data_IF_655828375530
#
_entry.id   IF_655828375530
#
_cell.length_a   1.000
_cell.length_b   1.000
_cell.length_c   1.000
_cell.angle_alpha   90.00
_cell.angle_beta   90.00
_cell.angle_gamma   90.00
#
_symmetry.space_group_name_H-M   'P 1'
#
loop_
_entity.id
_entity.type
_entity.pdbx_description
1 polymer ?
#
# COMPACT_ATOMS: atom_id res chain seq x y z
N UNK A 1 -9.75 22.11 26.47
CA UNK A 1 -8.46 22.42 25.49
C UNK A 1 -7.80 21.99 26.00
N UNK A 2 -6.51 21.10 25.59
CA UNK A 2 -5.09 20.94 26.32
C UNK A 2 -4.56 20.85 24.82
N UNK A 3 -3.79 21.40 24.13
CA UNK A 3 -3.28 21.93 23.48
C UNK A 3 -1.92 20.72 23.21
N UNK A 4 -1.76 19.50 22.76
CA UNK A 4 -0.88 19.05 22.47
C UNK A 4 0.60 20.03 21.86
N UNK A 5 1.00 20.46 22.44
CA UNK A 5 2.58 20.75 22.16
C UNK A 5 3.41 19.52 21.09
N UNK A 6 3.58 19.72 19.81
CA UNK A 6 4.51 18.33 19.33
C UNK A 6 5.59 19.47 20.08
N UNK A 7 6.61 18.27 20.57
CA UNK A 7 8.03 18.53 20.53
C UNK A 7 8.87 18.99 19.67
N UNK A 8 9.18 19.60 19.16
CA UNK A 8 9.79 20.16 17.74
C UNK A 8 11.46 20.45 17.72
N UNK A 9 11.75 19.89 19.33
CA UNK A 9 12.74 18.64 19.56
C UNK A 9 13.28 17.61 19.22
N UNK A 10 12.38 16.72 19.09
CA UNK A 10 12.39 15.00 18.85
C UNK A 10 12.36 14.97 17.35
N UNK A 11 12.18 16.32 16.70
CA UNK A 11 12.21 16.15 15.24
C UNK A 11 13.78 16.71 14.63
N UNK A 12 13.95 17.89 15.71
CA UNK A 12 15.41 17.67 15.55
C UNK A 12 16.63 16.83 15.89
N UNK A 13 16.35 15.83 17.04
CA UNK A 13 17.53 14.54 16.80
C UNK A 13 17.12 13.72 15.76
N UNK A 14 16.08 13.92 14.77
CA UNK A 14 15.39 12.60 13.81
C UNK A 14 16.96 13.57 12.12
N UNK A 15 16.35 14.85 12.50
CA UNK A 15 17.39 15.44 11.71
C UNK A 15 18.74 15.45 11.94
N UNK A 16 19.19 15.40 13.03
CA UNK A 16 20.37 15.09 13.44
C UNK A 16 21.00 13.99 13.31
N UNK A 17 20.23 12.71 13.44
CA UNK A 17 20.49 11.71 13.01
C UNK A 17 21.11 11.27 12.00
N UNK A 18 20.21 11.90 10.56
CA UNK A 18 20.40 11.74 9.11
C UNK A 18 21.93 13.09 8.99
N UNK A 19 21.79 13.84 9.42
CA UNK A 19 22.97 14.79 9.08
C UNK A 19 24.00 13.83 9.90
N UNK A 20 24.24 13.41 10.52
CA UNK A 20 25.40 12.65 11.31
C UNK A 20 26.04 11.27 10.28
N UNK A 21 25.49 11.03 9.65
CA UNK A 21 25.68 10.04 8.86
C UNK A 21 26.77 10.18 7.39
N UNK A 22 26.05 11.71 7.37
CA UNK A 22 26.47 12.50 6.20
C UNK A 22 28.10 13.38 6.88
N UNK A 23 28.12 13.48 8.07
CA UNK A 23 29.77 14.22 8.67
C UNK A 23 30.64 13.22 9.04
N UNK A 24 30.68 11.53 8.43
CA UNK A 24 31.66 11.05 8.76
C UNK A 24 32.45 10.70 7.42
N UNK A 25 32.32 11.31 6.76
CA UNK A 25 33.14 10.91 5.49
C UNK A 25 34.42 11.88 5.14
N UNK A 26 35.23 12.88 5.90
CA UNK A 26 36.02 14.16 5.94
C UNK A 26 36.76 14.17 7.02
N UNK A 27 37.58 13.16 7.12
CA UNK A 27 38.93 13.04 8.01
C UNK A 27 40.01 11.88 7.85
N UNK A 28 40.35 11.74 7.17
CA UNK A 28 41.75 10.41 7.25
C UNK A 28 42.91 11.21 5.98
N UNK A 29 43.85 11.58 6.76
CA UNK A 29 45.16 11.92 6.13
C UNK A 29 46.02 10.79 6.43
N UNK A 30 46.91 9.89 5.36
CA UNK A 30 47.86 9.17 5.27
C UNK A 30 47.17 7.55 5.88
N UNK A 31 46.95 7.01 5.34
CA UNK A 31 47.96 5.03 5.00
C UNK A 31 47.71 4.82 3.60
N UNK A 32 49.40 4.82 3.75
CA UNK A 32 49.92 4.14 2.56
C UNK A 32 49.05 2.22 2.26
N UNK A 33 49.07 2.33 1.39
CA UNK A 33 49.52 0.83 0.50
C UNK A 33 48.50 -0.55 1.22
N UNK A 34 47.10 -0.47 0.99
CA UNK A 34 46.21 -1.97 0.73
C UNK A 34 45.44 -1.96 -0.21
N UNK A 35 45.84 -2.41 -1.44
CA UNK A 35 44.65 -2.29 -2.54
C UNK A 35 43.42 -3.10 -1.53
N UNK A 36 42.62 -2.02 -1.19
CA UNK A 36 41.03 -2.82 -1.04
C UNK A 36 40.44 -2.89 -3.00
N UNK A 37 40.12 -4.30 -2.32
CA UNK A 37 39.34 -4.67 -3.66
C UNK A 37 38.76 -3.90 -4.27
N UNK A 38 38.44 -3.05 -4.98
CA UNK A 38 36.90 -2.47 -5.39
C UNK A 38 35.82 -3.78 -5.80
N UNK A 39 34.85 -3.38 -5.15
CA UNK A 39 34.13 -4.60 -4.88
C UNK A 39 33.61 -4.52 -6.26
N UNK A 40 33.40 -5.31 -6.70
CA UNK A 40 32.72 -5.97 -8.34
C UNK A 40 31.64 -5.19 -8.59
N UNK A 41 31.58 -4.41 -9.64
CA UNK A 41 30.17 -3.58 -10.06
C UNK A 41 28.95 -4.97 -9.92
N UNK A 42 28.03 -4.45 -8.63
CA UNK A 42 27.22 -5.47 -8.36
C UNK A 42 26.21 -4.90 -9.83
N UNK A 43 25.57 -5.82 -10.11
CA UNK A 43 24.43 -5.84 -11.31
C UNK A 43 23.23 -5.06 -10.90
N UNK A 44 22.40 -4.30 -11.38
CA UNK A 44 21.58 -3.50 -11.23
C UNK A 44 20.44 -4.88 -11.64
N UNK A 45 19.20 -4.44 -11.05
CA UNK A 45 17.84 -5.48 -11.13
C UNK A 45 17.02 -4.99 -11.73
N UNK A 46 16.32 -5.36 -12.37
CA UNK A 46 15.82 -4.82 -14.00
C UNK A 46 15.10 -6.29 -13.95
N UNK A 47 14.17 -6.53 -13.42
CA UNK A 47 13.21 -8.36 -13.60
C UNK A 47 11.80 -7.91 -13.77
N UNK A 48 11.45 -7.97 -14.96
CA UNK A 48 9.80 -8.49 -14.96
C UNK A 48 9.71 -9.96 -15.03
N UNK A 49 9.09 -10.67 -14.61
CA UNK A 49 8.49 -12.22 -14.31
C UNK A 49 7.78 -12.75 -14.00
N UNK A 50 6.94 -13.90 -13.95
CA UNK A 50 6.18 -14.62 -13.25
C UNK A 50 6.68 -16.00 -12.26
N UNK A 51 6.15 -15.47 -10.62
CA UNK A 51 6.85 -16.35 -10.20
C UNK A 51 5.46 -16.89 -9.53
N UNK A 52 5.94 -18.14 -10.01
CA UNK A 52 4.89 -19.27 -9.16
C UNK A 52 4.08 -19.13 -7.93
N UNK A 53 3.14 -18.94 -7.69
CA UNK A 53 2.66 -18.39 -6.01
C UNK A 53 1.37 -18.94 -5.66
N UNK A 54 0.77 -20.06 -4.71
CA UNK A 54 -0.32 -20.69 -4.45
C UNK A 54 -0.81 -21.63 -5.73
N UNK A 55 0.02 -21.69 -6.30
CA UNK A 55 -0.11 -22.74 -7.53
C UNK A 55 -0.19 -22.14 -9.05
N UNK A 56 -0.14 -20.83 -9.03
CA UNK A 56 -0.20 -19.89 -10.31
C UNK A 56 0.48 -19.38 -10.76
N UNK A 57 0.89 -18.60 -11.95
CA UNK A 57 1.91 -17.66 -12.28
C UNK A 57 1.34 -16.02 -11.93
N UNK A 58 1.98 -15.54 -10.94
CA UNK A 58 1.75 -14.14 -11.18
C UNK A 58 2.96 -13.23 -10.95
N UNK A 59 2.44 -11.68 -11.62
CA UNK A 59 3.36 -10.97 -12.43
C UNK A 59 3.92 -10.69 -10.74
N UNK A 60 5.35 -10.67 -10.85
CA UNK A 60 6.22 -9.63 -10.31
C UNK A 60 7.26 -8.69 -11.11
N UNK A 61 7.59 -7.68 -10.43
CA UNK A 61 8.38 -6.69 -11.12
C UNK A 61 9.55 -6.06 -9.99
N UNK A 62 10.78 -6.48 -10.24
CA UNK A 62 11.87 -6.26 -9.73
C UNK A 62 12.69 -4.87 -9.67
N UNK A 63 13.01 -4.26 -9.28
CA UNK A 63 14.25 -3.04 -10.05
C UNK A 63 14.75 -2.33 -8.92
N UNK A 64 16.42 -2.21 -9.01
CA UNK A 64 17.02 -2.00 -7.97
C UNK A 64 18.75 -1.73 -8.33
N UNK A 65 19.20 -0.59 -7.96
CA UNK A 65 20.81 -0.05 -8.66
C UNK A 65 21.36 -1.14 -8.40
N UNK A 66 21.16 -2.16 -7.86
CA UNK A 66 22.16 -3.73 -7.24
C UNK A 66 22.04 -4.14 -6.56
N UNK A 67 21.99 -5.41 -6.82
CA UNK A 67 21.51 -6.62 -6.03
C UNK A 67 21.69 -6.94 -4.49
N UNK A 68 22.64 -6.03 -4.46
CA UNK A 68 23.05 -6.34 -2.79
C UNK A 68 22.52 -5.63 -2.02
N UNK A 69 21.27 -4.61 -2.40
CA UNK A 69 20.54 -3.50 -1.91
C UNK A 69 19.66 -4.12 -1.13
N UNK A 70 18.84 -3.77 0.03
CA UNK A 70 17.82 -4.35 1.39
C UNK A 70 16.76 -4.92 0.39
N UNK A 71 16.07 -5.51 0.06
CA UNK A 71 14.72 -5.81 -0.64
C UNK A 71 13.24 -5.19 -0.14
N UNK A 72 12.61 -4.58 -0.77
CA UNK A 72 11.51 -4.10 -0.10
C UNK A 72 10.22 -4.61 -1.22
N UNK A 73 9.47 -5.20 -0.50
CA UNK A 73 7.95 -6.04 -1.05
C UNK A 73 6.59 -4.69 -0.64
N UNK A 74 6.01 -4.51 -1.66
CA UNK A 74 4.81 -3.81 -1.54
C UNK A 74 3.80 -4.45 -2.20
N UNK A 75 2.97 -4.05 -1.48
CA UNK A 75 2.20 -5.36 -1.31
C UNK A 75 0.67 -4.10 -1.52
N UNK A 76 -0.22 -3.84 -2.90
CA UNK A 76 -1.07 -2.82 -3.52
C UNK A 76 -2.35 -3.09 -2.56
N UNK A 77 -3.26 -2.27 -2.67
CA UNK A 77 -4.92 -2.18 -2.38
C UNK A 77 -5.47 -2.51 -3.20
N UNK A 78 -6.87 -2.17 -3.19
CA UNK A 78 -8.04 -3.06 -3.55
C UNK A 78 -9.06 -3.23 -3.09
N UNK A 79 -9.29 -4.90 -2.96
CA UNK A 79 -8.43 -5.78 -3.59
C UNK A 79 -8.56 -5.73 -5.33
N UNK A 80 -7.38 -5.89 -6.08
CA UNK A 80 -7.45 -5.91 -7.26
C UNK A 80 -6.84 -4.49 -8.20
N UNK A 81 -6.66 -4.00 -7.47
CA UNK A 81 -6.01 -2.15 -7.94
C UNK A 81 -4.10 -2.29 -7.90
N UNK A 82 -3.68 -3.02 -8.72
CA UNK A 82 -2.20 -2.75 -9.12
C UNK A 82 -1.60 -1.86 -8.59
N UNK A 83 -0.26 -1.11 -8.10
CA UNK A 83 0.44 -0.25 -7.89
C UNK A 83 1.74 -0.46 -8.56
N UNK A 84 1.48 -1.17 -9.55
CA UNK A 84 3.05 -1.27 -10.02
C UNK A 84 3.69 -0.05 -11.19
N UNK A 85 2.55 0.51 -11.95
CA UNK A 85 2.98 1.79 -12.99
C UNK A 85 3.03 3.13 -11.74
N UNK A 86 2.08 3.03 -10.65
CA UNK A 86 2.44 3.90 -9.33
C UNK A 86 3.87 4.23 -9.31
N UNK A 87 4.28 2.98 -8.37
CA UNK A 87 5.71 2.50 -8.10
C UNK A 87 6.70 3.29 -9.42
N UNK A 88 6.97 2.96 -10.33
CA UNK A 88 7.43 3.48 -11.46
C UNK A 88 7.85 4.77 -11.45
N UNK A 89 6.35 5.94 -11.23
CA UNK A 89 6.30 6.74 -11.90
C UNK A 89 6.52 7.76 -10.33
N UNK A 90 6.19 7.42 -9.25
CA UNK A 90 6.53 8.41 -7.86
C UNK A 90 7.55 7.62 -7.14
N UNK A 91 8.02 6.37 -7.17
CA UNK A 91 8.93 5.55 -6.33
C UNK A 91 10.23 5.62 -6.93
N UNK A 92 10.55 6.08 -8.31
CA UNK A 92 11.51 5.34 -8.73
C UNK A 92 12.86 5.48 -8.24
N UNK A 93 12.99 6.80 -7.17
CA UNK A 93 14.22 7.17 -6.50
C UNK A 93 14.58 5.94 -5.44
N UNK A 94 13.53 5.69 -5.24
CA UNK A 94 13.90 4.30 -3.83
C UNK A 94 14.61 3.55 -4.58
N UNK A 95 14.64 2.66 -6.07
CA UNK A 95 15.86 2.07 -6.66
C UNK A 95 17.14 2.39 -6.67
N UNK A 96 17.48 3.10 -5.94
CA UNK A 96 18.79 3.76 -5.77
C UNK A 96 18.98 3.39 -4.32
N UNK A 97 18.50 2.73 -3.50
CA UNK A 97 18.60 2.77 -2.02
C UNK A 97 17.96 1.24 -1.62
N UNK A 98 17.13 0.46 -2.76
CA UNK A 98 15.94 -0.60 -2.55
C UNK A 98 15.98 -1.12 -3.40
N UNK A 99 16.09 -2.37 -3.70
CA UNK A 99 14.94 -3.55 -4.60
C UNK A 99 13.74 -3.56 -3.88
N UNK A 100 13.33 -2.34 -5.15
CA UNK A 100 11.48 -2.28 -4.96
C UNK A 100 11.06 -3.46 -5.46
N UNK A 101 10.39 -4.58 -5.01
CA UNK A 101 9.40 -5.31 -5.51
C UNK A 101 8.07 -4.71 -5.60
N UNK A 102 7.34 -4.58 -6.58
CA UNK A 102 6.07 -4.47 -7.05
C UNK A 102 5.19 -6.23 -7.32
N UNK A 103 4.32 -6.59 -6.83
CA UNK A 103 3.67 -7.89 -7.01
C UNK A 103 2.34 -7.33 -7.62
N UNK A 104 1.20 -7.82 -9.09
CA UNK A 104 0.37 -7.33 -9.43
C UNK A 104 0.03 -9.25 -8.79
N UNK A 105 -1.09 -8.76 -7.76
CA UNK A 105 -1.92 -10.07 -6.87
C UNK A 105 -2.95 -10.89 -7.72
N UNK A 106 -3.00 -12.30 -7.62
CA UNK A 106 -3.94 -13.02 -8.09
C UNK A 106 -5.13 -12.02 -8.65
N UNK A 107 -5.84 -12.24 -9.94
CA UNK A 107 -6.75 -11.77 -10.51
C UNK A 107 -6.98 -9.84 -10.67
N UNK A 108 -5.58 -9.55 -11.09
CA UNK A 108 -5.16 -8.28 -11.57
C UNK A 108 -3.90 -7.91 -12.14
N UNK A 109 -3.93 -6.91 -12.52
CA UNK A 109 -3.11 -6.26 -13.42
C UNK A 109 -2.72 -7.58 -14.61
N UNK A 110 -0.75 -7.56 -14.90
CA UNK A 110 -0.21 -8.31 -15.87
C UNK A 110 -0.69 -10.03 -15.47
N UNK A 111 -1.19 -10.51 -14.08
CA UNK A 111 -1.48 -11.46 -13.33
C UNK A 111 -2.61 -12.30 -14.34
N UNK A 112 -3.63 -11.50 -13.96
CA UNK A 112 -4.86 -11.52 -14.57
C UNK A 112 -4.86 -11.67 -15.87
N UNK A 113 -4.50 -10.78 -16.60
CA UNK A 113 -3.86 -11.07 -18.00
C UNK A 113 -3.08 -12.51 -18.89
N UNK A 114 -2.41 -12.77 -17.65
CA UNK A 114 -1.94 -14.32 -17.64
C UNK A 114 -2.83 -15.41 -17.66
N UNK A 115 -3.71 -15.11 -16.55
CA UNK A 115 -4.64 -15.64 -15.54
C UNK A 115 -5.85 -15.27 -15.25
N UNK A 116 -7.18 -15.31 -15.72
CA UNK A 116 -7.84 -14.71 -16.12
C UNK A 116 -9.32 -15.46 -15.04
N UNK A 117 -8.63 -16.50 -14.33
CA UNK A 117 -9.68 -17.03 -13.80
C UNK A 117 -8.95 -17.99 -12.47
N UNK A 118 -8.10 -17.20 -11.65
CA UNK A 118 -7.74 -17.71 -10.57
C UNK A 118 -8.06 -18.68 -9.87
N UNK A 119 -8.12 -20.16 -9.41
CA UNK A 119 -8.63 -20.98 -8.51
C UNK A 119 -8.88 -20.45 -7.37
N UNK A 120 -7.78 -20.00 -6.72
CA UNK A 120 -8.03 -19.80 -5.26
C UNK A 120 -8.15 -17.75 -5.48
N UNK A 121 -8.85 -17.48 -4.88
CA UNK A 121 -8.77 -16.07 -4.65
C UNK A 121 -9.74 -15.45 -3.34
N UNK A 122 -8.96 -15.37 -2.40
CA UNK A 122 -9.47 -15.82 -0.84
C UNK A 122 -8.73 -14.20 -0.09
N UNK A 123 -8.83 -13.89 0.96
CA UNK A 123 -8.37 -13.10 1.88
C UNK A 123 -6.96 -14.16 2.38
N UNK A 124 -6.93 -15.60 2.90
CA UNK A 124 -6.09 -15.75 3.43
C UNK A 124 -5.37 -16.56 1.83
N UNK A 125 -5.86 -16.94 0.73
CA UNK A 125 -4.54 -17.01 -0.36
C UNK A 125 -3.58 -15.89 -0.76
N UNK A 126 -4.29 -14.39 -0.40
CA UNK A 126 -3.42 -13.74 -0.67
C UNK A 126 -2.11 -13.34 0.54
N UNK A 127 -2.48 -13.91 1.39
CA UNK A 127 -1.55 -14.01 2.72
C UNK A 127 -0.73 -14.95 2.31
N UNK A 128 -0.68 -16.38 2.02
CA UNK A 128 -0.03 -17.14 1.70
C UNK A 128 1.08 -16.73 0.21
N UNK A 129 0.14 -16.36 -0.63
CA UNK A 129 0.42 -15.85 -1.97
C UNK A 129 1.74 -15.11 -1.82
N UNK A 130 1.62 -14.18 -0.67
CA UNK A 130 2.34 -13.11 -0.52
C UNK A 130 3.61 -13.37 0.23
N UNK A 131 3.71 -14.79 1.53
CA UNK A 131 4.25 -15.43 2.32
C UNK A 131 5.31 -15.67 1.01
N UNK A 132 4.96 -17.13 0.42
CA UNK A 132 5.94 -17.55 -0.94
C UNK A 132 6.31 -16.87 -1.40
N UNK A 133 5.97 -15.51 -1.66
CA UNK A 133 6.83 -14.51 -2.62
C UNK A 133 7.87 -13.88 -1.90
N UNK A 134 7.54 -13.53 -0.09
CA UNK A 134 8.49 -13.07 0.27
C UNK A 134 9.67 -14.29 0.44
N UNK A 135 9.36 -15.45 0.24
CA UNK A 135 10.23 -16.51 0.70
C UNK A 135 11.07 -16.79 -0.12
N UNK A 136 10.40 -16.56 -2.07
CA UNK A 136 11.04 -16.55 -3.05
C UNK A 136 12.26 -15.18 -3.57
N UNK A 137 12.02 -13.99 -2.95
CA UNK A 137 12.46 -13.10 -2.76
C UNK A 137 13.94 -13.14 -1.92
N UNK A 138 14.10 -13.75 -0.75
CA UNK A 138 14.83 -13.96 0.40
C UNK A 138 15.67 -14.85 0.07
N UNK A 139 15.37 -15.86 -0.62
CA UNK A 139 16.78 -17.08 -1.73
C UNK A 139 16.77 -15.94 -2.74
N UNK A 140 16.09 -15.16 -3.61
CA UNK A 140 16.90 -14.55 -4.81
C UNK A 140 17.93 -13.33 -5.20
N UNK A 141 17.70 -13.03 -3.73
CA UNK A 141 18.64 -11.79 -3.04
C UNK A 141 19.43 -12.37 -2.12
N UNK A 142 19.50 -13.55 -1.78
CA UNK A 142 20.34 -13.70 -0.15
C UNK A 142 19.89 -13.08 1.14
N UNK A 143 19.02 -12.73 0.84
CA UNK A 143 18.44 -11.94 2.54
C UNK A 143 17.79 -13.06 3.20
N UNK A 144 18.22 -12.61 4.91
CA UNK A 144 17.37 -12.87 6.19
C UNK A 144 15.96 -12.40 6.01
N UNK A 145 15.98 -11.53 5.65
CA UNK A 145 14.83 -10.77 6.15
C UNK A 145 14.92 -9.73 4.76
N UNK A 146 13.71 -9.06 4.99
CA UNK A 146 12.96 -8.02 3.58
C UNK A 146 12.28 -7.04 4.24
N UNK A 147 12.30 -5.33 3.74
CA UNK A 147 11.75 -4.62 4.15
C UNK A 147 9.87 -5.14 3.51
N UNK A 148 8.77 -4.77 4.03
CA UNK A 148 7.33 -5.07 3.86
C UNK A 148 7.06 -3.33 3.64
N UNK A 149 5.84 -3.22 2.82
CA UNK A 149 4.92 -2.24 2.97
C UNK A 149 3.47 -2.41 2.40
N UNK A 150 2.45 -2.57 2.97
CA UNK A 150 1.48 -2.60 2.80
C UNK A 150 0.48 -1.34 2.08
N UNK A 151 -0.33 -1.52 1.25
CA UNK A 151 -0.99 0.25 0.89
C UNK A 151 -2.52 -0.21 0.76
N UNK A 152 -3.43 0.79 1.83
CA UNK A 152 -4.97 0.16 2.13
C UNK A 152 -5.38 -1.39 1.89
N UNK A 153 -5.95 -2.16 1.39
CA UNK A 153 -6.06 -3.51 1.80
C UNK A 153 -4.72 -4.30 1.39
N UNK A 154 -3.83 -4.36 0.98
CA UNK A 154 -2.27 -4.70 1.09
C UNK A 154 -2.10 -4.50 2.29
N UNK A 155 -2.30 -3.32 3.34
CA UNK A 155 -2.07 -3.26 4.63
C UNK A 155 -2.58 -4.40 5.43
N UNK A 156 -3.66 -4.74 5.23
CA UNK A 156 -4.49 -6.08 5.58
C UNK A 156 -3.19 -7.34 5.62
N UNK A 157 -2.59 -7.20 4.52
CA UNK A 157 -2.41 -8.28 4.18
C UNK A 157 -0.72 -8.45 5.00
N UNK A 158 0.03 -7.08 4.58
CA UNK A 158 1.18 -6.55 5.50
C UNK A 158 1.11 -6.87 6.87
N UNK A 159 0.00 -6.59 7.70
CA UNK A 159 0.10 -6.88 8.62
C UNK A 159 -0.64 -8.21 9.59
N UNK A 160 -0.76 -9.13 8.70
CA UNK A 160 -1.50 -10.40 8.75
C UNK A 160 0.27 -11.07 8.58
N UNK A 161 0.98 -10.75 7.76
CA UNK A 161 2.27 -11.40 7.84
C UNK A 161 3.43 -10.84 8.88
N UNK A 162 3.19 -9.59 9.10
CA UNK A 162 4.01 -8.85 10.17
C UNK A 162 3.67 -9.87 11.27
N UNK A 163 2.76 -10.17 11.46
CA UNK A 163 1.78 -10.87 12.65
C UNK A 163 2.19 -12.47 12.63
N UNK A 164 2.31 -12.91 11.47
CA UNK A 164 2.62 -14.58 11.48
C UNK A 164 3.83 -15.20 11.34
N UNK A 165 4.23 -14.13 10.78
CA UNK A 165 5.93 -14.52 10.18
C UNK A 165 6.96 -13.16 10.30
N UNK A 166 7.26 -13.19 12.11
CA UNK A 166 8.17 -11.74 12.19
C UNK A 166 9.60 -11.76 11.91
N UNK A 167 10.37 -12.71 11.90
CA UNK A 167 11.50 -13.37 11.60
C UNK A 167 11.62 -13.16 9.89
N UNK A 168 10.81 -13.25 8.82
CA UNK A 168 10.90 -12.48 7.41
C UNK A 168 10.87 -11.37 7.13
N UNK A 169 10.78 -10.46 8.21
CA UNK A 169 10.84 -8.66 8.15
C UNK A 169 11.38 -7.98 8.87
N UNK A 170 12.33 -7.33 8.42
CA UNK A 170 12.92 -5.71 9.60
C UNK A 170 11.92 -4.81 10.07
N UNK A 171 11.05 -5.04 9.43
CA UNK A 171 10.29 -3.23 9.50
C UNK A 171 8.58 -3.93 8.86
N UNK A 172 7.55 -3.59 9.07
CA UNK A 172 6.08 -3.44 8.29
C UNK A 172 5.97 -1.61 8.21
N UNK A 173 5.41 -1.27 7.16
CA UNK A 173 4.93 -0.19 7.01
C UNK A 173 3.51 -0.34 6.17
N UNK A 174 2.51 0.10 6.97
CA UNK A 174 1.46 0.12 6.92
C UNK A 174 1.03 1.82 6.45
N UNK A 175 0.48 1.81 4.93
CA UNK A 175 0.54 3.20 4.09
C UNK A 175 -1.44 2.96 3.55
N UNK A 176 -1.78 4.26 4.23
CA UNK A 176 -3.71 4.32 4.50
C UNK A 176 -3.75 2.83 5.02
N UNK A 177 -3.58 2.35 6.62
CA UNK A 177 -3.40 1.55 7.17
C UNK A 177 -4.71 1.26 7.54
N UNK A 178 -5.68 -0.05 7.03
CA UNK A 178 -6.96 -0.75 6.98
C UNK A 178 -6.78 -1.44 8.55
N UNK A 179 -7.46 -1.01 9.67
CA UNK A 179 -7.82 -1.49 10.83
C UNK A 179 -9.17 -2.38 10.95
N UNK A 180 -10.41 -1.29 10.73
CA UNK A 180 -11.82 -1.74 10.71
C UNK A 180 -12.06 -1.10 9.94
N UNK A 181 -13.08 -1.84 8.73
CA UNK A 181 -13.72 -1.17 8.04
C UNK A 181 -14.94 -0.63 8.07
N UNK A 182 -15.61 -1.14 9.15
CA UNK A 182 -16.73 -0.64 9.71
C UNK A 182 -16.74 0.67 10.43
N UNK A 183 -15.32 0.91 11.48
CA UNK A 183 -15.24 2.44 11.97
C UNK A 183 -14.90 3.45 10.86
N UNK A 184 -14.19 2.96 9.78
CA UNK A 184 -13.63 3.98 8.82
C UNK A 184 -14.59 3.96 7.79
N UNK A 185 -15.64 3.55 8.14
CA UNK A 185 -17.08 3.99 7.45
C UNK A 185 -17.86 4.81 7.69
N UNK A 186 -18.00 4.63 9.25
CA UNK A 186 -18.66 5.20 10.00
C UNK A 186 -17.79 7.27 10.43
N UNK A 187 -16.96 7.01 10.54
CA UNK A 187 -16.06 8.09 10.81
C UNK A 187 -16.10 9.18 9.51
N UNK A 188 -16.02 8.37 7.88
CA UNK A 188 -15.91 8.88 6.51
C UNK A 188 -17.51 9.66 6.40
N UNK A 189 -18.59 8.59 6.76
CA UNK A 189 -20.05 9.11 6.53
C UNK A 189 -20.45 10.27 7.44
N UNK A 190 -19.96 10.53 8.20
CA UNK A 190 -19.80 11.32 9.21
C UNK A 190 -19.47 12.64 8.92
N UNK A 191 -17.95 12.96 8.41
CA UNK A 191 -17.61 13.84 7.47
C UNK A 191 -18.37 14.25 6.13
N UNK A 192 -18.79 13.16 5.38
CA UNK A 192 -19.09 13.53 3.94
C UNK A 192 -20.69 14.25 4.48
N UNK A 193 -21.48 14.00 5.69
CA UNK A 193 -22.91 14.73 6.18
C UNK A 193 -22.23 16.13 6.73
N UNK A 194 -21.03 16.23 7.24
CA UNK A 194 -20.99 17.72 7.77
C UNK A 194 -20.19 18.22 6.68
N UNK A 195 -19.76 17.84 4.84
CA UNK A 195 -19.09 18.51 4.04
C UNK A 195 -20.64 18.98 3.47
N UNK A 196 -21.50 17.66 3.09
CA UNK A 196 -22.63 18.30 2.01
C UNK A 196 -23.65 19.43 3.02
N UNK A 197 -23.67 19.74 3.92
CA UNK A 197 -24.36 20.21 4.72
C UNK A 197 -23.78 21.85 4.37
N UNK A 198 -22.50 21.74 4.98
CA UNK A 198 -21.09 22.74 4.74
C UNK A 198 -21.68 23.23 3.30
N UNK A 199 -21.74 22.88 2.77
CA UNK A 199 -22.28 23.05 0.85
C UNK A 199 -23.59 23.18 0.72
N UNK A 200 -24.12 22.96 1.31
CA UNK A 200 -26.04 22.72 1.03
C UNK A 200 -26.04 21.58 0.02
N UNK A 201 -25.24 20.64 -0.05
CA UNK A 201 -25.89 19.85 -1.06
C UNK A 201 -26.43 18.56 -0.54
N UNK A 202 -27.67 19.19 -1.40
CA UNK A 202 -29.03 18.27 -0.48
C UNK A 202 -28.97 17.21 -1.51
N UNK A 203 -28.85 17.33 -2.43
CA UNK A 203 -28.41 15.68 -3.69
C UNK A 203 -27.35 14.76 -2.41
N UNK A 204 -26.29 15.50 -2.31
CA UNK A 204 -25.61 14.69 -1.55
C UNK A 204 -26.14 14.09 -0.12
N UNK A 205 -26.97 15.26 0.57
CA UNK A 205 -27.59 14.50 1.81
C UNK A 205 -28.87 13.67 1.48
N UNK A 206 -29.36 13.37 0.51
CA UNK A 206 -30.41 12.69 -0.20
C UNK A 206 -29.68 11.10 -0.25
N UNK A 207 -28.21 10.96 -1.05
CA UNK A 207 -27.85 9.94 -1.68
C UNK A 207 -27.31 9.23 -0.02
N UNK A 208 -26.27 10.52 0.42
CA UNK A 208 -26.13 9.47 2.19
C UNK A 208 -27.48 8.63 2.87
N UNK A 209 -28.89 9.81 3.04
CA UNK A 209 -29.90 9.18 3.92
C UNK A 209 -30.07 7.65 3.24
N UNK A 210 -29.78 7.64 1.54
CA UNK A 210 -30.29 6.00 1.28
C UNK A 210 -28.97 5.10 1.20
N UNK A 211 -28.02 5.47 1.29
CA UNK A 211 -26.88 4.49 1.97
C UNK A 211 -26.74 4.09 3.62
N UNK A 212 -27.14 5.01 4.39
CA UNK A 212 -27.60 4.57 5.71
C UNK A 212 -28.91 3.38 5.92
N UNK A 213 -29.59 3.77 5.17
CA UNK A 213 -31.04 3.24 4.84
C UNK A 213 -30.41 1.80 4.16
N UNK A 214 -29.52 1.50 3.65
CA UNK A 214 -29.29 0.59 2.93
C UNK A 214 -30.37 0.28 1.91
N UNK A 215 -30.87 1.40 0.78
CA UNK A 215 -31.32 1.24 0.16
C UNK A 215 -31.23 0.56 -1.06
N UNK A 216 -32.15 -0.31 -2.09
CA UNK A 216 -31.53 -0.99 -2.71
C UNK A 216 -31.43 -0.29 -3.74
N UNK A 217 -31.39 0.79 -4.62
CA UNK A 217 -31.40 1.67 -5.72
C UNK A 217 -29.92 2.37 -5.56
N UNK A 218 -29.04 2.10 -4.26
CA UNK A 218 -27.81 2.98 -4.15
C UNK A 218 -26.65 1.75 -3.24
N UNK A 219 -27.58 0.51 -3.03
CA UNK A 219 -26.82 -0.75 -1.95
C UNK A 219 -27.69 -1.82 -2.18
N UNK A 220 -27.54 -2.36 -3.74
CA UNK A 220 -27.93 -3.59 -4.44
C UNK A 220 -27.12 -4.74 -3.92
N UNK A 221 -25.83 -4.63 -3.62
CA UNK A 221 -24.74 -5.21 -2.76
C UNK A 221 -23.75 -4.90 -2.08
N UNK A 222 -23.02 -4.84 -1.17
CA UNK A 222 -21.66 -4.31 -0.21
C UNK A 222 -20.93 -3.51 -1.51
N UNK A 223 -20.95 -4.08 -2.32
CA UNK A 223 -20.07 -3.06 -3.10
C UNK A 223 -20.42 -2.60 -4.05
N UNK A 224 -21.75 -1.96 -4.03
CA UNK A 224 -22.23 -0.89 -4.65
C UNK A 224 -22.33 -0.03 -3.87
N UNK A 225 -22.51 -0.50 -2.77
CA UNK A 225 -22.99 0.48 -1.56
C UNK A 225 -21.57 1.30 -0.96
N UNK A 226 -20.33 0.85 -1.44
CA UNK A 226 -19.25 1.09 -0.82
C UNK A 226 -18.71 2.38 -1.95
N UNK A 227 -18.65 2.05 -3.13
CA UNK A 227 -18.97 2.78 -4.33
C UNK A 227 -19.77 3.93 -4.23
N UNK A 228 -21.41 3.63 -4.22
CA UNK A 228 -22.00 5.04 -4.07
C UNK A 228 -21.37 6.05 -3.20
N UNK A 229 -20.70 5.29 -1.60
CA UNK A 229 -20.04 6.14 -0.91
C UNK A 229 -18.87 6.97 -1.24
N UNK A 230 -17.83 5.73 -1.87
CA UNK A 230 -16.98 6.15 -2.11
C UNK A 230 -16.95 7.17 -3.60
N UNK A 231 -17.96 7.81 -4.24
CA UNK A 231 -17.95 8.79 -5.10
C UNK A 231 -18.52 10.07 -4.27
N UNK A 232 -18.96 9.92 -3.37
CA UNK A 232 -19.23 11.19 -2.28
C UNK A 232 -17.89 11.44 -1.95
N UNK A 233 -17.12 10.26 -1.32
CA UNK A 233 -15.81 11.18 -0.71
C UNK A 233 -14.85 11.62 -2.09
N UNK A 234 -14.56 10.84 -3.16
CA UNK A 234 -14.18 11.85 -4.49
C UNK A 234 -14.56 13.32 -4.66
N UNK A 235 -15.58 13.30 -4.95
CA UNK A 235 -16.72 14.14 -5.04
C UNK A 235 -16.11 15.42 -3.83
N UNK A 236 -15.68 15.98 -2.78
CA UNK A 236 -15.00 16.51 -2.05
C UNK A 236 -13.78 16.26 -1.11
N UNK A 237 -12.96 15.42 -2.46
CA UNK A 237 -11.47 15.27 -2.00
C UNK A 237 -11.09 14.77 -1.06
N UNK A 238 -11.78 13.79 -1.16
CA UNK A 238 -11.16 12.87 0.65
C UNK A 238 -10.62 11.89 0.15
N UNK A 239 -10.12 11.57 -0.88
CA UNK A 239 -8.89 10.82 -1.51
C UNK A 239 -7.71 11.37 -2.39
N UNK A 240 -7.84 12.31 -2.61
CA UNK A 240 -6.86 13.28 -3.29
C UNK A 240 -7.00 14.54 -3.52
N UNK A 241 -6.77 15.33 -2.25
CA UNK A 241 -6.72 16.24 -2.20
C UNK A 241 -6.27 17.57 -3.17
N UNK A 242 -4.85 17.11 -3.49
CA UNK A 242 -4.62 18.54 -4.66
C UNK A 242 -4.77 17.71 -5.97
N UNK A 243 -5.52 18.44 -6.76
CA UNK A 243 -6.03 18.48 -8.34
C UNK A 243 -4.49 18.06 -8.92
N UNK A 244 -3.61 19.15 -8.80
CA UNK A 244 -2.56 18.67 -9.65
C UNK A 244 -1.91 16.89 -9.55
N UNK A 245 -1.70 16.54 -8.40
CA UNK A 245 -1.42 15.18 -7.69
C UNK A 245 -2.43 14.19 -8.81
N UNK A 246 -3.97 14.38 -8.62
CA UNK A 246 -4.96 13.82 -9.49
C UNK A 246 -4.31 13.53 -10.90
N UNK A 247 -3.87 14.53 -11.85
CA UNK A 247 -3.35 14.70 -12.95
C UNK A 247 -2.37 13.57 -13.40
N UNK A 248 -1.34 13.94 -12.25
CA UNK A 248 0.06 12.80 -12.54
C UNK A 248 -0.36 11.42 -12.21
N UNK A 249 -1.35 10.96 -11.28
CA UNK A 249 -1.85 9.61 -10.89
C UNK A 249 -2.58 8.82 -12.41
N UNK A 250 -3.52 9.79 -12.61
CA UNK A 250 -3.89 9.37 -14.41
C UNK A 250 -2.80 8.98 -15.03
N UNK A 251 -1.54 10.48 -15.20
CA UNK A 251 -0.32 10.22 -16.28
C UNK A 251 0.17 8.53 -16.08
N UNK A 252 0.03 8.69 -14.51
CA UNK A 252 1.06 7.34 -14.17
C UNK A 252 0.50 5.64 -14.47
N UNK A 253 -0.99 5.72 -14.75
CA UNK A 253 -1.64 4.86 -14.67
C UNK A 253 -1.77 4.75 -16.65
N UNK A 254 -1.53 5.36 -17.31
CA UNK A 254 -1.75 5.37 -18.89
C UNK A 254 -0.07 5.69 -19.76
N UNK A 255 0.88 6.16 -19.11
CA UNK A 255 1.85 5.98 -19.96
C UNK A 255 2.67 4.82 -20.04
N UNK A 256 2.65 3.96 -19.26
CA UNK A 256 3.37 2.54 -19.59
C UNK A 256 2.34 1.58 -20.48
N UNK A 257 2.90 0.98 -21.62
CA UNK A 257 2.38 0.10 -22.17
C UNK A 257 1.59 -1.16 -21.51
N UNK A 258 2.49 -1.52 -20.82
CA UNK A 258 2.09 -2.74 -20.13
C UNK A 258 0.30 -2.41 -19.55
N UNK A 259 0.19 -0.99 -18.97
CA UNK A 259 -0.91 -0.91 -18.39
C UNK A 259 -1.95 -0.08 -19.02
N UNK A 260 -1.47 1.18 -20.32
CA UNK A 260 -2.13 1.54 -20.89
C UNK A 260 -3.54 1.31 -20.69
N UNK A 261 -4.26 0.30 -21.58
CA UNK A 261 -5.65 0.08 -21.39
C UNK A 261 -6.01 -1.06 -20.46
N UNK A 262 -5.69 -0.79 -19.40
CA UNK A 262 -6.05 -1.95 -17.98
C UNK A 262 -7.18 -0.64 -18.04
N UNK A 263 -8.53 -2.20 -17.89
CA UNK A 263 -9.19 -1.79 -16.68
C UNK A 263 -9.50 -1.66 -15.39
N UNK A 264 -8.78 -1.13 -14.51
CA UNK A 264 -9.16 -0.99 -12.73
C UNK A 264 -10.23 -1.17 -12.46
N UNK A 265 -11.19 -0.49 -13.14
CA UNK A 265 -12.41 -0.94 -12.39
C UNK A 265 -12.84 -2.47 -12.71
N UNK A 266 -12.95 -2.88 -13.59
CA UNK A 266 -13.28 -4.47 -13.80
C UNK A 266 -12.64 -5.16 -13.13
N UNK A 267 -11.56 -5.25 -12.81
CA UNK A 267 -10.23 -5.82 -12.08
C UNK A 267 -10.61 -5.56 -10.84
N UNK A 268 -10.65 -4.41 -10.11
CA UNK A 268 -11.47 -4.09 -8.96
C UNK A 268 -12.51 -4.58 -8.94
N UNK A 269 -13.53 -4.96 -9.27
CA UNK A 269 -14.82 -5.45 -9.38
C UNK A 269 -14.85 -6.96 -9.15
N UNK A 270 -13.97 -7.04 -10.25
CA UNK A 270 -14.09 -8.72 -10.53
C UNK A 270 -13.59 -9.65 -9.35
N UNK A 271 -12.00 -9.02 -8.66
CA UNK A 271 -11.50 -9.07 -7.42
C UNK A 271 -12.40 -9.20 -6.16
N UNK A 272 -13.12 -8.32 -5.85
CA UNK A 272 -14.27 -8.06 -4.93
C UNK A 272 -15.51 -8.83 -5.27
N UNK A 273 -16.02 -9.28 -6.29
CA UNK A 273 -16.83 -10.15 -6.38
C UNK A 273 -16.21 -11.61 -5.85
N UNK A 274 -15.08 -11.94 -6.54
CA UNK A 274 -14.44 -13.08 -6.70
C UNK A 274 -14.49 -13.73 -4.55
N UNK A 275 -14.04 -12.14 -3.79
CA UNK A 275 -13.97 -12.61 -2.50
C UNK A 275 -14.84 -11.80 -1.70
N UNK A 276 -16.25 -12.19 -2.79
CA UNK A 276 -17.83 -12.01 -2.12
C UNK A 276 -17.65 -11.44 -1.10
N UNK A 277 -17.49 -9.88 -1.70
CA UNK A 277 -16.66 -9.06 -0.59
C UNK A 277 -16.64 -8.45 0.92
N UNK A 278 -15.31 -9.39 1.01
CA UNK A 278 -15.02 -10.02 2.69
C UNK A 278 -13.94 -8.22 2.70
N UNK A 279 -13.47 -7.96 1.97
CA UNK A 279 -12.50 -6.80 1.45
C UNK A 279 -13.51 -5.41 2.71
N UNK A 280 -15.07 -5.55 2.36
CA UNK A 280 -15.37 -4.30 2.82
C UNK A 280 -15.94 -4.40 4.23
N UNK A 281 -15.78 -5.94 5.03
CA UNK A 281 -16.23 -6.07 5.99
C UNK A 281 -14.75 -6.74 7.55
N UNK A 282 -13.55 -5.95 6.23
CA UNK A 282 -12.21 -6.64 7.59
C UNK A 282 -12.29 -5.53 8.49
N UNK A 283 -11.87 -6.39 9.52
CA UNK A 283 -11.47 -6.18 10.94
C UNK A 283 -10.22 -6.66 10.71
N UNK A 284 -9.57 -6.42 11.68
CA UNK A 284 -8.09 -6.94 12.53
C UNK A 284 -7.69 -5.77 13.73
N UNK A 285 -8.71 -5.22 14.06
CA UNK A 285 -8.63 -4.89 15.27
C UNK A 285 -8.00 -5.91 16.45
N UNK A 286 -8.05 -6.94 16.29
CA UNK A 286 -7.73 -7.82 17.19
C UNK A 286 -6.07 -8.61 17.27
N UNK A 287 -5.03 -7.99 16.01
CA UNK A 287 -3.73 -7.37 16.36
C UNK A 287 -3.49 -6.50 16.81
N UNK A 288 -3.25 -7.03 18.37
CA UNK A 288 -2.83 -5.39 18.96
C UNK A 288 -1.27 -5.32 19.46
N UNK A 289 -0.56 -6.19 19.04
CA UNK A 289 0.35 -6.67 18.92
C UNK A 289 1.56 -7.26 17.80
N UNK A 290 2.84 -6.48 17.55
CA UNK A 290 3.52 -7.19 16.47
C UNK A 290 5.42 -6.92 17.46
N UNK A 291 5.74 -8.16 16.69
CA UNK A 291 6.77 -8.61 16.95
C UNK A 291 8.31 -7.73 16.21
N UNK A 292 7.71 -6.92 15.23
CA UNK A 292 9.19 -6.05 14.80
C UNK A 292 8.87 -4.64 14.36
N UNK A 293 9.39 -3.43 14.29
CA UNK A 293 9.10 -2.36 14.30
C UNK A 293 7.81 -1.72 13.11
N UNK A 294 7.37 -1.12 13.31
CA UNK A 294 5.67 -0.96 12.62
C UNK A 294 5.44 0.63 12.07
N UNK A 295 5.20 1.15 11.23
CA UNK A 295 5.20 2.60 10.83
C UNK A 295 3.71 2.73 10.22
N UNK A 296 2.58 3.66 10.73
CA UNK A 296 1.76 3.65 9.85
C UNK A 296 1.95 5.33 9.00
N UNK A 297 1.82 4.99 7.65
CA UNK A 297 1.57 6.30 7.30
C UNK A 297 -0.01 6.69 6.28
N UNK A 298 -0.54 7.92 6.96
CA UNK A 298 -1.79 7.94 6.87
C UNK A 298 -1.79 9.24 6.20
N UNK A 299 -2.84 9.66 5.21
CA UNK A 299 -2.94 10.71 4.37
C UNK A 299 -3.94 11.64 5.44
N UNK A 300 -3.86 13.15 5.43
CA UNK A 300 -4.23 14.05 6.43
C UNK A 300 -5.84 13.89 5.82
N UNK A 301 -5.90 14.09 4.24
CA UNK A 301 -7.43 14.46 3.13
C UNK A 301 -7.90 12.62 3.28
N UNK A 302 -7.39 11.75 3.74
CA UNK A 302 -7.90 10.46 2.97
C UNK A 302 -9.01 10.23 4.33
N UNK A 303 -10.37 10.21 3.43
CA UNK A 303 -11.20 9.80 3.83
C UNK A 303 -11.98 8.78 3.52
N UNK A 304 -11.51 7.93 3.11
CA UNK A 304 -11.92 6.95 2.57
C UNK A 304 -11.44 5.47 3.65
N UNK A 305 -10.14 5.95 4.27
CA UNK A 305 -9.66 5.45 5.14
C UNK A 305 -9.01 6.74 6.06
N UNK A 306 -9.82 6.82 7.19
CA UNK A 306 -9.08 7.75 7.74
C UNK A 306 -8.23 7.38 8.81
N UNK A 307 -6.59 8.72 9.05
CA UNK A 307 -5.81 7.76 9.88
C UNK A 307 -6.25 8.08 11.53
N UNK A 308 -7.51 8.21 11.76
CA UNK A 308 -7.47 8.56 13.27
C UNK A 308 -8.43 7.12 13.40
N UNK A 309 -8.72 6.18 12.45
CA UNK A 309 -8.85 4.59 13.18
C UNK A 309 -7.41 3.95 13.31
N UNK A 310 -6.14 3.69 12.40
CA UNK A 310 -4.95 3.82 12.72
C UNK A 310 -4.73 4.08 13.60
N UNK A 311 -4.59 5.66 14.15
CA UNK A 311 -3.99 6.29 15.45
C UNK A 311 -4.96 6.00 16.61
N UNK A 312 -6.12 5.10 16.40
CA UNK A 312 -6.56 4.94 17.61
C UNK A 312 -6.52 3.61 18.02
N UNK A 313 -6.49 2.74 17.35
CA UNK A 313 -5.60 1.35 17.23
C UNK A 313 -4.14 1.44 18.05
N UNK A 314 -3.14 2.19 17.93
CA UNK A 314 -1.99 1.95 18.24
C UNK A 314 -2.00 2.86 19.43
N UNK A 315 -2.44 3.77 20.01
CA UNK A 315 -2.60 4.35 21.50
C UNK A 315 -3.83 3.22 22.55
#
# INVERSE_FOLDING_TARGET
>A
MKQLKYNIENMKHLLLLLSVVLLMGCQNQNRKDGQEKLSESTKPVQEKTFVELGGEKQYVEMTGASEDLPVMLFLHGGPGWPQTPHLRYFNADLTKQMILVSWDQAGCGQSYKHNPNPENLSPESLVNDAHELTQYLKKRFNKEKIFLVGFSYGSVIGMKLAEQYPDDYHTYVGVSQVISVSESWDVSMQWLKEKAQQKNDATALMQLDLIEKKDSTVCATILDCFMSKYELVLKYGGTVYDTAIAKEIEKAETMYEDYKNYDWFEAFNYTSARMDGVAFTTDISDITELKIPVYFLGGRHDWNLPSVVAENHIN
#
